data_IF_643230313435
#
_entry.id   IF_643230313435
#
_cell.length_a   1.000
_cell.length_b   1.000
_cell.length_c   1.000
_cell.angle_alpha   90.00
_cell.angle_beta   90.00
_cell.angle_gamma   90.00
#
_symmetry.space_group_name_H-M   'P 1'
#
loop_
_entity.id
_entity.type
_entity.pdbx_description
1 polymer ?
#
# COMPACT_ATOMS: atom_id res chain seq x y z
N UNK A 1 -20.24 28.05 28.00
CA UNK A 1 -21.33 27.20 26.49
C UNK A 1 -22.68 27.34 26.46
N UNK A 2 -23.47 28.34 25.59
CA UNK A 2 -24.73 28.52 25.89
C UNK A 2 -25.67 27.49 25.90
N UNK A 3 -26.73 27.34 26.38
CA UNK A 3 -27.89 25.92 26.14
C UNK A 3 -27.67 25.40 24.74
N UNK A 4 -27.95 26.20 23.60
CA UNK A 4 -27.66 25.90 21.92
C UNK A 4 -26.92 25.19 22.26
N UNK A 5 -25.32 25.54 22.15
CA UNK A 5 -24.37 24.93 21.74
C UNK A 5 -23.93 23.50 22.64
N UNK A 6 -24.62 23.16 23.60
CA UNK A 6 -24.56 22.06 24.14
C UNK A 6 -25.63 21.14 23.52
N UNK A 7 -26.92 22.23 23.00
CA UNK A 7 -28.23 20.97 21.99
C UNK A 7 -27.35 20.66 20.98
N UNK A 8 -27.36 21.41 20.09
CA UNK A 8 -26.67 20.83 18.82
C UNK A 8 -25.18 20.12 19.62
N UNK A 9 -23.94 20.32 19.91
CA UNK A 9 -22.78 18.96 20.30
C UNK A 9 -23.54 17.83 20.65
N UNK A 10 -24.37 17.66 21.75
CA UNK A 10 -25.32 16.58 22.18
C UNK A 10 -25.72 16.10 20.90
N UNK A 11 -26.54 16.63 20.08
CA UNK A 11 -27.04 16.14 18.83
C UNK A 11 -26.24 15.44 17.72
N UNK A 12 -24.63 16.19 17.94
CA UNK A 12 -24.03 15.54 16.51
C UNK A 12 -22.64 14.73 17.27
N UNK A 13 -22.41 14.20 18.26
CA UNK A 13 -21.65 13.71 19.23
C UNK A 13 -22.35 12.14 18.76
N UNK A 14 -23.59 11.65 19.19
CA UNK A 14 -24.19 10.85 19.18
C UNK A 14 -23.95 10.48 17.05
N UNK A 15 -24.45 10.83 16.07
CA UNK A 15 -24.23 10.69 14.98
C UNK A 15 -23.08 10.43 14.45
N UNK A 16 -22.12 11.35 14.80
CA UNK A 16 -20.31 11.37 14.81
C UNK A 16 -19.99 9.89 15.57
N UNK A 17 -20.10 9.33 16.47
CA UNK A 17 -19.53 8.08 16.86
C UNK A 17 -19.98 6.34 16.11
N UNK A 18 -21.41 6.93 15.66
CA UNK A 18 -21.53 5.60 15.04
C UNK A 18 -21.19 5.89 13.59
N UNK A 19 -21.17 6.61 12.95
CA UNK A 19 -20.69 7.10 11.53
C UNK A 19 -19.45 6.88 11.46
N UNK A 20 -18.15 6.86 12.46
CA UNK A 20 -17.25 6.90 12.44
C UNK A 20 -16.67 5.32 12.27
N UNK A 21 -17.07 4.93 13.48
CA UNK A 21 -17.73 3.17 13.72
C UNK A 21 -17.98 2.78 12.42
N UNK A 22 -19.11 2.88 11.64
CA UNK A 22 -19.99 2.02 10.59
C UNK A 22 -18.43 2.01 9.30
N UNK A 23 -18.54 3.68 9.21
CA UNK A 23 -17.28 4.07 8.07
C UNK A 23 -15.94 3.23 8.08
N UNK A 24 -15.33 3.40 9.18
CA UNK A 24 -14.01 2.77 9.39
C UNK A 24 -14.43 1.20 9.31
N UNK A 25 -15.43 0.74 10.11
CA UNK A 25 -15.80 -0.71 9.70
C UNK A 25 -15.99 -1.34 8.58
N UNK A 26 -16.21 -0.26 7.24
CA UNK A 26 -16.36 -0.05 5.91
C UNK A 26 -15.04 -0.98 5.27
N UNK A 27 -14.13 0.26 5.30
CA UNK A 27 -13.25 0.73 5.02
C UNK A 27 -12.13 -0.38 5.35
N UNK A 28 -12.23 -0.55 6.83
CA UNK A 28 -11.55 -1.63 7.16
C UNK A 28 -11.63 -3.40 6.62
N UNK A 29 -13.28 -3.60 6.13
CA UNK A 29 -13.74 -5.06 5.71
C UNK A 29 -13.28 -4.63 4.16
N UNK A 30 -13.10 -3.95 3.45
CA UNK A 30 -12.60 -3.40 2.15
C UNK A 30 -11.33 -4.04 1.92
N UNK A 31 -10.64 -3.34 2.68
CA UNK A 31 -9.28 -3.31 3.10
C UNK A 31 -8.47 -5.21 3.13
N UNK A 32 -9.48 -5.33 4.13
CA UNK A 32 -9.22 -6.92 4.78
C UNK A 32 -9.33 -7.69 3.95
N UNK A 33 -10.32 -7.46 2.56
CA UNK A 33 -10.87 -8.99 1.82
C UNK A 33 -9.96 -8.97 0.92
N UNK A 34 -9.40 -7.55 0.63
CA UNK A 34 -8.20 -7.88 0.11
C UNK A 34 -6.64 -8.50 0.11
N UNK A 35 -6.85 -8.84 1.09
CA UNK A 35 -5.75 -9.21 1.81
C UNK A 35 -6.11 -11.21 2.21
N UNK A 36 -7.47 -11.21 2.14
CA UNK A 36 -7.95 -12.79 2.28
C UNK A 36 -7.47 -13.81 2.16
N UNK A 37 -7.16 -14.00 0.80
CA UNK A 37 -6.30 -14.52 -0.05
C UNK A 37 -4.68 -15.09 1.36
N UNK A 38 -4.10 -14.34 1.86
CA UNK A 38 -3.18 -14.28 2.55
C UNK A 38 -3.39 -15.53 4.09
N UNK A 39 -4.55 -15.32 4.42
CA UNK A 39 -4.96 -16.04 5.38
C UNK A 39 -5.32 -17.38 5.11
N UNK A 40 -5.75 -17.92 3.95
CA UNK A 40 -5.72 -19.26 3.73
C UNK A 40 -5.10 -20.07 4.22
N UNK A 41 -5.99 -21.18 4.81
CA UNK A 41 -4.71 -22.49 4.87
C UNK A 41 -3.70 -21.98 6.04
N UNK A 42 -3.42 -21.10 6.62
CA UNK A 42 -2.64 -20.90 7.27
C UNK A 42 -3.55 -21.30 9.14
N UNK A 43 -2.80 -22.02 10.01
CA UNK A 43 -3.25 -22.30 11.43
C UNK A 43 -2.52 -21.43 12.13
N UNK A 44 -2.76 -20.23 11.85
CA UNK A 44 -2.70 -19.36 12.84
C UNK A 44 -3.21 -18.49 13.90
N UNK A 45 -2.74 -18.49 14.97
CA UNK A 45 -3.35 -18.20 16.56
C UNK A 45 -4.48 -17.22 15.98
N UNK A 46 -5.79 -17.30 16.75
CA UNK A 46 -6.59 -15.93 16.69
C UNK A 46 -6.18 -14.68 16.86
N UNK A 47 -5.46 -15.02 18.10
CA UNK A 47 -4.79 -13.59 18.97
C UNK A 47 -3.78 -12.74 17.61
N UNK A 48 -2.83 -13.38 16.36
CA UNK A 48 -2.19 -13.19 15.66
C UNK A 48 -2.89 -12.07 14.55
N UNK A 49 -4.11 -12.72 14.07
CA UNK A 49 -5.26 -12.13 13.71
C UNK A 49 -6.05 -10.80 14.43
N UNK A 50 -6.35 -11.10 15.33
CA UNK A 50 -6.76 -10.07 16.44
C UNK A 50 -5.90 -8.82 16.31
N UNK A 51 -4.47 -9.13 16.32
CA UNK A 51 -3.64 -8.14 16.33
C UNK A 51 -3.27 -7.40 15.00
N UNK A 52 -3.36 -8.26 14.28
CA UNK A 52 -3.35 -8.15 12.76
C UNK A 52 -4.21 -6.94 12.23
N UNK A 53 -5.79 -7.09 12.86
CA UNK A 53 -6.85 -6.42 12.25
C UNK A 53 -6.93 -5.30 13.08
N UNK A 54 -6.45 -5.21 14.31
CA UNK A 54 -6.46 -3.63 15.45
C UNK A 54 -5.55 -2.98 14.79
N UNK A 55 -4.01 -3.54 14.33
CA UNK A 55 -3.48 -2.19 13.77
C UNK A 55 -4.01 -1.85 12.21
N UNK A 56 -4.15 -2.59 11.70
CA UNK A 56 -4.86 -1.90 10.58
C UNK A 56 -6.01 -1.21 10.69
N UNK A 57 -7.07 -1.65 11.40
CA UNK A 57 -8.36 -0.61 11.99
C UNK A 57 -7.43 0.65 12.16
N UNK A 58 -5.96 0.90 13.36
CA UNK A 58 -5.44 2.03 13.60
C UNK A 58 -5.32 3.03 12.26
N UNK A 59 -4.48 2.23 11.66
CA UNK A 59 -4.19 2.70 10.17
C UNK A 59 -5.00 3.54 9.33
N UNK A 60 -6.67 3.04 9.13
CA UNK A 60 -7.34 3.27 8.23
C UNK A 60 -8.30 4.82 9.24
N UNK A 61 -8.01 4.86 10.29
CA UNK A 61 -8.59 5.85 10.87
C UNK A 61 -8.91 7.03 9.98
N UNK A 62 -7.65 7.54 9.21
CA UNK A 62 -7.50 8.86 8.89
C UNK A 62 -8.45 9.12 7.61
N UNK A 63 -8.34 7.29 7.09
CA UNK A 63 -8.99 7.29 5.56
C UNK A 63 -10.92 7.85 6.02
N UNK A 64 -11.41 7.06 7.09
CA UNK A 64 -12.71 7.52 7.54
C UNK A 64 -13.10 8.39 7.84
N UNK A 65 -12.19 8.99 8.38
CA UNK A 65 -12.92 10.48 9.07
C UNK A 65 -13.71 11.23 8.59
N UNK A 66 -13.13 11.61 7.46
CA UNK A 66 -13.67 13.02 6.13
C UNK A 66 -14.83 12.43 6.37
N UNK A 67 -15.10 11.03 5.51
CA UNK A 67 -16.65 11.07 5.16
C UNK A 67 -17.61 10.75 6.15
N UNK A 68 -17.21 10.24 7.32
CA UNK A 68 -18.04 9.77 9.07
C UNK A 68 -18.50 11.66 9.26
N UNK A 69 -17.48 12.60 9.19
CA UNK A 69 -17.53 13.58 9.78
C UNK A 69 -18.41 14.09 8.38
N UNK A 70 -18.43 14.40 7.46
CA UNK A 70 -19.42 14.43 6.35
C UNK A 70 -21.21 13.73 6.66
N UNK A 71 -20.83 12.87 7.06
CA UNK A 71 -22.21 12.45 7.20
C UNK A 71 -22.56 12.10 8.25
N UNK A 72 -22.15 12.56 9.53
CA UNK A 72 -22.35 13.07 11.09
C UNK A 72 -23.22 14.21 10.87
N UNK A 73 -22.38 15.39 10.31
CA UNK A 73 -23.01 16.53 9.94
C UNK A 73 -24.39 17.06 8.89
N UNK A 74 -24.25 16.18 7.75
CA UNK A 74 -25.69 15.67 7.09
C UNK A 74 -26.82 15.70 7.87
N UNK A 75 -26.67 14.38 8.78
CA UNK A 75 -27.48 13.81 9.51
C UNK A 75 -27.94 15.07 10.83
N UNK A 76 -27.34 15.38 11.38
CA UNK A 76 -27.14 16.13 12.42
C UNK A 76 -28.05 16.96 11.74
N UNK A 77 -27.80 18.30 11.19
CA UNK A 77 -28.49 19.52 10.48
C UNK A 77 -29.56 18.86 9.59
N UNK A 78 -29.52 17.89 8.96
CA UNK A 78 -30.96 17.51 8.31
C UNK A 78 -31.80 16.97 8.79
N UNK A 79 -31.60 16.40 10.25
CA UNK A 79 -32.12 15.94 11.43
C UNK A 79 -33.01 17.21 11.99
N UNK A 80 -32.30 18.11 12.18
CA UNK A 80 -32.83 19.58 12.98
C UNK A 80 -33.68 20.28 11.89
N UNK A 81 -33.40 20.02 11.26
CA UNK A 81 -34.30 20.70 9.55
C UNK A 81 -35.49 19.80 9.33
N UNK A 82 -35.48 18.53 9.24
CA UNK A 82 -37.03 17.91 10.13
C UNK A 82 -37.91 17.82 10.88
N UNK A 83 -37.43 18.25 12.36
CA UNK A 83 -38.07 18.53 13.12
C UNK A 83 -38.46 19.37 13.44
N UNK A 84 -37.92 20.65 12.19
CA UNK A 84 -38.08 21.69 12.25
C UNK A 84 -37.77 22.70 13.22
N UNK A 85 -36.59 22.29 14.47
CA UNK A 85 -36.01 23.15 15.66
C UNK A 85 -34.84 24.18 14.77
N UNK A 86 -34.36 23.34 13.57
CA UNK A 86 -33.53 24.74 13.12
C UNK A 86 -34.46 25.78 12.51
N UNK A 87 -35.58 25.56 11.93
CA UNK A 87 -36.61 26.57 11.42
C UNK A 87 -36.63 27.80 12.68
N UNK A 88 -36.84 26.71 14.18
CA UNK A 88 -37.25 27.61 15.30
C UNK A 88 -36.32 28.48 15.94
N UNK A 89 -34.79 28.27 15.15
CA UNK A 89 -33.78 28.77 16.26
C UNK A 89 -33.28 29.66 15.15
N UNK A 90 -33.87 29.73 13.75
CA UNK A 90 -33.44 30.99 12.70
C UNK A 90 -34.76 31.69 12.83
N UNK A 91 -35.90 31.18 13.20
CA UNK A 91 -36.73 32.42 13.87
C UNK A 91 -36.68 33.37 15.28
N UNK A 92 -35.97 33.00 15.98
CA UNK A 92 -35.74 33.70 17.31
C UNK A 92 -34.48 34.56 16.46
N UNK A 93 -34.08 34.90 15.43
CA UNK A 93 -33.01 35.63 15.06
C UNK A 93 -31.74 35.48 14.73
N UNK A 94 -31.34 33.76 15.33
CA UNK A 94 -29.92 33.30 15.11
C UNK A 94 -29.77 32.86 13.69
N UNK A 95 -28.27 33.45 13.48
CA UNK A 95 -27.80 33.10 12.14
C UNK A 95 -27.13 31.74 11.70
N UNK A 96 -27.17 31.13 10.56
CA UNK A 96 -26.96 30.03 10.57
C UNK A 96 -25.33 29.49 10.63
N UNK A 97 -24.62 30.95 10.56
CA UNK A 97 -23.07 30.51 10.96
C UNK A 97 -22.80 30.73 12.24
N UNK A 98 -23.75 31.33 13.26
CA UNK A 98 -23.75 31.07 14.67
C UNK A 98 -24.38 29.35 15.37
N UNK A 99 -25.17 28.67 14.60
CA UNK A 99 -25.76 26.99 14.71
C UNK A 99 -24.58 26.55 14.33
N UNK A 100 -23.70 27.11 13.00
CA UNK A 100 -22.67 25.94 12.55
C UNK A 100 -21.51 25.49 13.36
N UNK A 101 -20.99 27.23 14.25
CA UNK A 101 -19.75 27.05 15.32
C UNK A 101 -20.10 26.27 16.05
N UNK A 102 -20.45 25.83 17.20
CA UNK A 102 -20.25 24.78 18.44
C UNK A 102 -20.07 23.48 17.55
N UNK A 103 -20.42 23.03 16.56
CA UNK A 103 -19.82 21.60 15.74
C UNK A 103 -18.41 21.91 15.07
N UNK A 104 -18.16 23.32 14.14
CA UNK A 104 -17.17 23.59 13.53
C UNK A 104 -15.64 23.41 14.48
N UNK A 105 -16.16 24.34 15.56
CA UNK A 105 -15.10 24.08 16.83
C UNK A 105 -14.70 22.70 17.15
N UNK A 106 -15.38 21.87 17.33
CA UNK A 106 -15.70 20.56 17.52
C UNK A 106 -14.81 19.75 16.22
N UNK A 107 -15.21 20.16 14.97
CA UNK A 107 -14.35 19.07 13.75
C UNK A 107 -12.82 19.63 13.59
N UNK A 108 -12.78 20.87 14.44
CA UNK A 108 -11.40 21.81 14.55
C UNK A 108 -10.70 20.73 15.65
N UNK A 109 -10.93 20.39 16.56
CA UNK A 109 -10.51 19.76 17.57
C UNK A 109 -10.11 18.27 16.70
N UNK A 110 -10.84 17.74 16.38
CA UNK A 110 -11.03 16.40 15.73
C UNK A 110 -9.70 16.81 14.24
N UNK A 111 -9.85 17.80 13.70
CA UNK A 111 -8.36 17.90 12.79
C UNK A 111 -6.87 18.16 13.46
N UNK A 112 -7.36 18.72 14.94
CA UNK A 112 -5.40 19.11 15.25
C UNK A 112 -5.22 16.96 15.96
N UNK A 113 -6.21 16.71 16.07
CA UNK A 113 -5.85 15.16 16.62
C UNK A 113 -5.04 14.24 15.75
N UNK A 114 -5.89 14.66 14.39
CA UNK A 114 -5.71 13.55 13.25
C UNK A 114 -4.49 14.01 13.12
N UNK A 115 -3.75 15.16 12.57
CA UNK A 115 -2.81 15.86 12.38
C UNK A 115 -1.74 14.92 13.54
N UNK A 116 -1.60 14.98 14.97
CA UNK A 116 -1.12 14.66 15.56
C UNK A 116 -1.03 13.05 15.82
N UNK A 117 -2.18 12.24 14.89
CA UNK A 117 -2.20 11.14 14.97
C UNK A 117 -1.52 10.71 13.70
N UNK A 118 -1.63 11.78 12.77
CA UNK A 118 -0.50 10.74 11.57
C UNK A 118 0.51 11.09 11.19
N UNK A 119 0.79 11.32 12.23
CA UNK A 119 2.51 11.83 12.49
C UNK A 119 3.14 10.83 13.34
N UNK A 120 2.41 10.30 14.52
CA UNK A 120 2.70 9.31 15.65
C UNK A 120 2.20 7.80 15.47
N UNK A 121 0.50 8.23 15.12
CA UNK A 121 0.36 6.93 15.57
C UNK A 121 -0.03 6.05 14.24
N UNK A 122 -0.02 6.30 13.26
CA UNK A 122 -0.17 5.68 12.06
C UNK A 122 0.85 5.44 11.54
N UNK A 123 2.25 5.88 11.72
CA UNK A 123 3.56 5.62 11.12
C UNK A 123 3.75 3.91 12.07
N UNK A 124 3.90 4.29 13.08
CA UNK A 124 3.85 3.10 13.65
C UNK A 124 2.79 1.62 14.24
N UNK A 125 1.33 2.36 13.54
CA UNK A 125 0.51 0.95 13.24
C UNK A 125 0.79 0.57 11.70
N UNK A 126 0.97 1.70 11.05
CA UNK A 126 1.28 0.80 9.71
C UNK A 126 2.59 -0.34 10.12
N UNK A 127 3.47 0.18 10.68
CA UNK A 127 5.11 -0.83 10.69
C UNK A 127 4.58 -1.96 11.09
N UNK A 128 3.60 -1.86 12.46
CA UNK A 128 3.48 -3.13 12.75
C UNK A 128 2.48 -4.09 12.25
N UNK A 129 1.47 -3.47 11.20
CA UNK A 129 0.38 -3.92 10.58
C UNK A 129 1.07 -4.97 9.20
N UNK A 130 2.26 -3.81 8.80
CA UNK A 130 2.89 -4.64 7.39
C UNK A 130 3.77 -5.71 7.87
N UNK A 131 4.80 -5.34 8.76
CA UNK A 131 5.40 -6.36 9.46
C UNK A 131 5.31 -7.83 9.87
N UNK A 132 3.67 -7.60 10.56
CA UNK A 132 2.91 -8.88 10.82
C UNK A 132 2.22 -9.53 9.59
N UNK A 133 1.58 -8.42 8.76
CA UNK A 133 1.68 -9.20 7.47
C UNK A 133 2.49 -9.94 6.60
N UNK A 134 3.94 -9.32 6.81
CA UNK A 134 4.65 -9.96 5.83
C UNK A 134 4.92 -11.26 6.25
N UNK A 135 5.23 -11.77 7.70
CA UNK A 135 5.43 -12.79 8.90
C UNK A 135 4.10 -13.68 8.20
N UNK A 136 2.84 -13.18 8.06
CA UNK A 136 1.78 -14.01 7.94
C UNK A 136 2.09 -14.48 6.63
N UNK A 137 2.71 -13.58 5.34
CA UNK A 137 2.51 -14.00 4.12
C UNK A 137 3.67 -15.32 3.83
N UNK A 138 4.61 -14.79 4.61
CA UNK A 138 6.11 -16.36 4.46
C UNK A 138 5.72 -17.52 4.99
N UNK A 139 4.87 -17.51 6.32
CA UNK A 139 4.41 -18.58 6.85
C UNK A 139 3.93 -19.34 5.90
N UNK A 140 4.09 -20.20 5.50
CA UNK A 140 3.81 -21.74 4.75
C UNK A 140 2.53 -22.06 4.99
N UNK A 141 1.61 -22.20 4.34
CA UNK A 141 0.44 -23.10 4.54
C UNK A 141 0.23 -24.19 5.47
N UNK A 142 -0.22 -24.99 6.45
CA UNK A 142 -0.37 -26.33 7.49
C UNK A 142 -0.21 -27.35 6.52
N UNK A 143 0.53 -28.42 6.96
CA UNK A 143 0.27 -29.71 6.23
C UNK A 143 -1.00 -29.74 5.93
N UNK A 144 -1.38 -30.18 5.05
CA UNK A 144 -2.80 -30.70 4.74
C UNK A 144 -2.77 -31.83 3.57
N UNK A 145 -2.43 -32.77 3.86
CA UNK A 145 -2.33 -34.38 3.04
C UNK A 145 -3.91 -34.56 2.47
N UNK A 146 -4.21 -34.42 1.68
CA UNK A 146 -5.33 -34.74 1.01
C UNK A 146 -5.38 -36.01 0.72
N UNK A 147 -6.52 -36.86 0.92
CA UNK A 147 -6.50 -38.37 0.58
C UNK A 147 -5.77 -38.33 -1.20
N UNK A 148 -5.60 -39.38 -1.89
CA UNK A 148 -5.22 -39.75 -2.93
C UNK A 148 -4.37 -38.63 -3.85
N UNK A 149 -4.26 -37.50 -2.96
CA UNK A 149 -3.15 -36.45 -4.04
C UNK A 149 -1.58 -36.63 -3.57
N UNK A 150 -0.63 -36.25 -4.28
CA UNK A 150 1.16 -35.70 -3.51
C UNK A 150 0.83 -34.46 -3.05
N UNK A 151 1.51 -34.74 -2.13
CA UNK A 151 1.79 -33.53 -1.05
C UNK A 151 3.41 -32.74 -0.89
N UNK A 152 3.82 -32.00 -2.00
CA UNK A 152 5.60 -31.56 -2.02
C UNK A 152 5.34 -30.14 -1.25
N UNK A 153 4.58 -30.02 -0.32
CA UNK A 153 4.90 -29.17 0.62
C UNK A 153 6.35 -29.44 2.20
N UNK A 154 6.96 -30.50 1.74
CA UNK A 154 7.87 -30.57 2.86
C UNK A 154 9.24 -30.78 2.18
N UNK A 155 10.12 -30.05 2.79
CA UNK A 155 11.74 -29.63 1.98
C UNK A 155 12.15 -31.03 1.68
N UNK A 156 12.50 -31.18 0.23
CA UNK A 156 12.94 -32.45 -0.44
C UNK A 156 11.65 -33.98 -0.06
N UNK A 157 10.39 -33.52 0.67
CA UNK A 157 9.72 -34.78 0.30
C UNK A 157 8.26 -34.42 -0.58
N UNK A 158 7.95 -35.76 -1.31
CA UNK A 158 6.45 -35.94 -1.73
C UNK A 158 6.07 -36.55 -0.96
N UNK A 159 4.87 -36.26 -0.48
CA UNK A 159 4.59 -37.18 0.44
C UNK A 159 3.14 -37.99 -0.37
N UNK A 160 2.24 -39.04 -0.27
CA UNK A 160 0.81 -39.49 -1.07
C UNK A 160 0.30 -40.20 0.29
N UNK A 161 -0.68 -40.37 0.45
CA UNK A 161 -1.42 -41.06 1.64
C UNK A 161 -3.24 -41.24 0.57
N UNK A 162 -2.99 -42.83 0.69
CA UNK A 162 -4.34 -42.90 -0.26
C UNK A 162 -5.92 -43.09 0.71
N UNK A 163 -5.93 -43.38 1.89
CA UNK A 163 -6.96 -43.03 3.44
C UNK A 163 -6.05 -42.33 4.41
N UNK A 164 -7.55 -41.93 4.76
CA UNK A 164 -7.00 -41.34 6.16
C UNK A 164 -8.35 -41.78 7.40
N UNK A 165 -7.41 -42.09 8.22
CA UNK A 165 -8.68 -42.49 9.35
C UNK A 165 -9.56 -41.31 9.60
N UNK A 166 -10.76 -41.49 10.66
CA UNK A 166 -11.99 -40.30 11.00
C UNK A 166 -10.94 -39.58 12.10
N UNK A 167 -10.12 -39.98 12.73
CA UNK A 167 -8.94 -39.51 13.88
C UNK A 167 -8.44 -38.28 13.58
N UNK A 168 -8.16 -38.35 12.09
CA UNK A 168 -6.92 -37.98 11.74
C UNK A 168 -5.63 -38.02 11.97
N UNK A 169 -5.49 -38.75 12.55
CA UNK A 169 -3.86 -39.50 12.85
C UNK A 169 -3.33 -40.97 12.05
N UNK A 170 -4.34 -41.41 11.82
CA UNK A 170 -3.82 -42.74 10.93
C UNK A 170 -4.02 -42.85 9.36
N UNK A 171 -3.00 -42.78 8.63
CA UNK A 171 -2.53 -42.92 7.35
C UNK A 171 -2.53 -44.42 6.90
N UNK A 172 -2.50 -44.46 5.73
CA UNK A 172 -3.34 -45.80 5.12
C UNK A 172 -2.64 -45.72 3.74
N UNK A 173 -1.52 -46.22 2.98
CA UNK A 173 -1.07 -46.49 1.92
C UNK A 173 -0.19 -45.30 1.57
N UNK A 174 0.68 -45.32 2.44
CA UNK A 174 1.86 -44.20 2.38
C UNK A 174 3.03 -44.28 0.94
N UNK A 175 3.07 -43.50 -0.36
CA UNK A 175 3.77 -43.33 -0.95
C UNK A 175 4.83 -42.19 -0.47
N UNK A 176 6.09 -42.14 0.09
CA UNK A 176 7.33 -40.93 -0.18
C UNK A 176 8.15 -41.24 -1.11
N UNK A 177 8.40 -40.06 -1.65
CA UNK A 177 9.74 -39.84 -2.59
C UNK A 177 10.31 -38.92 -1.70
N UNK A 178 11.75 -38.93 -2.07
CA UNK A 178 12.55 -38.07 -1.87
C UNK A 178 13.50 -37.47 -2.61
N UNK A 179 13.41 -36.42 -2.36
CA UNK A 179 13.53 -35.13 -3.96
C UNK A 179 15.26 -34.35 -3.07
N UNK A 180 16.34 -35.49 -2.98
CA UNK A 180 17.41 -34.92 -2.16
C UNK A 180 18.03 -34.23 -3.98
N UNK A 181 18.06 -32.66 -3.90
CA UNK A 181 18.66 -32.05 -4.73
C UNK A 181 18.47 -32.05 -6.42
N UNK A 182 17.72 -31.55 -6.93
CA UNK A 182 17.81 -31.05 -8.65
C UNK A 182 17.85 -32.71 -9.52
N UNK A 183 17.94 -33.81 -8.53
CA UNK A 183 18.61 -34.87 -9.65
C UNK A 183 17.95 -36.37 -9.30
N UNK A 184 16.03 -35.65 -9.65
CA UNK A 184 15.55 -36.86 -9.40
C UNK A 184 14.99 -37.66 -7.99
N UNK A 185 13.96 -38.94 -8.52
CA UNK A 185 13.47 -39.30 -7.11
C UNK A 185 14.52 -40.93 -7.34
N UNK A 186 15.10 -40.22 -5.94
CA UNK A 186 16.62 -41.86 -5.62
C UNK A 186 16.09 -42.62 -4.59
N UNK A 187 15.13 -41.82 -4.10
CA UNK A 187 14.36 -42.90 -3.03
C UNK A 187 12.94 -42.58 -2.77
N UNK A 188 12.37 -44.23 -2.74
CA UNK A 188 10.85 -44.31 -2.45
C UNK A 188 10.27 -45.14 -1.55
N UNK A 189 9.66 -44.76 -0.39
CA UNK A 189 9.20 -45.36 0.94
C UNK A 189 7.80 -45.97 0.61
N UNK A 190 7.07 -47.21 0.66
CA UNK A 190 5.94 -47.47 0.45
C UNK A 190 5.56 -47.60 1.92
N UNK A 191 4.55 -47.76 2.46
CA UNK A 191 4.66 -48.08 3.78
C UNK A 191 2.43 -48.63 3.85
N UNK A 192 1.96 -50.03 4.20
CA UNK A 192 0.97 -49.92 4.48
C UNK A 192 0.21 -49.22 5.37
N UNK A 193 0.46 -49.11 6.53
CA UNK A 193 -0.54 -47.93 7.54
C UNK A 193 0.32 -47.03 8.25
N UNK A 194 0.12 -45.96 8.56
CA UNK A 194 1.00 -45.15 9.81
C UNK A 194 0.09 -44.26 10.73
N UNK A 195 1.10 -43.47 11.80
CA UNK A 195 0.41 -42.76 12.15
C UNK A 195 1.32 -41.23 12.11
N UNK A 196 0.53 -40.08 11.81
CA UNK A 196 1.08 -38.64 11.88
C UNK A 196 0.38 -38.03 12.90
N UNK A 197 1.83 -37.18 13.68
CA UNK A 197 1.53 -36.40 14.81
C UNK A 197 2.35 -35.44 15.13
N UNK A 198 2.23 -34.40 15.56
CA UNK A 198 2.96 -33.27 15.63
C UNK A 198 3.16 -33.16 17.34
N UNK A 199 4.64 -33.14 17.38
CA UNK A 199 4.92 -33.07 18.67
C UNK A 199 6.08 -32.10 18.99
N UNK A 200 6.17 -31.87 20.33
CA UNK A 200 7.37 -30.54 20.93
C UNK A 200 6.73 -29.43 20.44
N UNK A 201 5.14 -28.93 20.99
CA UNK A 201 4.58 -27.48 20.57
C UNK A 201 4.93 -27.53 19.12
N UNK A 202 3.91 -28.72 18.49
CA UNK A 202 4.33 -28.47 16.77
C UNK A 202 5.60 -28.15 16.36
N UNK A 203 6.79 -28.69 16.48
CA UNK A 203 7.97 -28.01 16.35
C UNK A 203 8.13 -28.79 15.38
N UNK A 204 8.07 -30.22 15.57
CA UNK A 204 8.27 -31.26 14.54
C UNK A 204 6.98 -32.55 14.22
N UNK A 205 6.71 -32.51 13.00
CA UNK A 205 6.09 -33.32 12.21
C UNK A 205 6.46 -34.93 12.81
N UNK A 206 5.99 -36.02 13.65
CA UNK A 206 6.18 -37.48 13.54
C UNK A 206 5.56 -38.02 12.76
N UNK A 207 6.37 -38.87 11.50
CA UNK A 207 5.79 -39.89 11.08
C UNK A 207 5.90 -41.20 11.20
N UNK A 208 5.56 -41.86 11.74
CA UNK A 208 5.57 -43.32 12.22
C UNK A 208 5.20 -44.16 10.97
N UNK A 209 5.79 -45.13 10.10
CA UNK A 209 5.48 -45.83 9.38
C UNK A 209 5.37 -47.36 9.26
N UNK A 210 4.58 -48.18 9.59
CA UNK A 210 4.35 -49.66 9.73
C UNK A 210 4.27 -50.38 8.55
N UNK A 211 5.12 -51.60 8.80
CA UNK A 211 4.93 -52.81 7.50
C UNK A 211 5.41 -51.90 5.93
N UNK A 212 6.97 -51.26 5.61
CA UNK A 212 7.07 -50.64 4.74
C UNK A 212 8.20 -51.33 3.92
N UNK A 213 8.24 -50.91 2.68
CA UNK A 213 9.31 -51.03 1.78
C UNK A 213 10.04 -49.79 1.47
N UNK A 214 11.52 -49.73 1.57
CA UNK A 214 12.12 -48.71 1.09
C UNK A 214 13.22 -48.80 0.07
N UNK A 215 13.22 -48.79 -1.23
CA UNK A 215 13.68 -49.04 -2.83
C UNK A 215 14.51 -47.31 -2.61
N UNK A 216 15.78 -47.37 -2.61
CA UNK A 216 16.77 -46.37 -2.80
C UNK A 216 17.95 -46.88 -4.25
N UNK A 217 18.11 -45.92 -4.98
CA UNK A 217 19.13 -45.96 -6.09
C UNK A 217 20.59 -45.47 -5.41
N UNK A 218 21.69 -46.37 -5.81
CA UNK A 218 22.89 -46.31 -5.32
C UNK A 218 23.86 -45.87 -6.69
N UNK A 219 24.00 -44.78 -7.02
CA UNK A 219 25.26 -44.23 -7.94
C UNK A 219 26.64 -44.66 -7.52
N UNK A 220 27.06 -45.26 -7.70
CA UNK A 220 28.85 -45.42 -7.60
C UNK A 220 29.51 -43.72 -8.80
N UNK A 221 29.91 -43.03 -7.63
CA UNK A 221 30.77 -41.73 -7.97
C UNK A 221 31.68 -42.30 -8.88
N UNK A 222 32.49 -43.30 -9.66
CA UNK A 222 33.45 -43.79 -10.12
C UNK A 222 33.07 -44.18 -11.47
N UNK A 223 31.82 -44.50 -11.50
CA UNK A 223 30.84 -45.04 -13.14
C UNK A 223 29.26 -44.51 -13.46
N UNK A 224 29.35 -43.81 -14.20
CA UNK A 224 27.87 -43.23 -14.44
C UNK A 224 27.04 -44.52 -15.19
N UNK A 225 27.58 -45.53 -15.56
CA UNK A 225 27.15 -46.41 -16.20
C UNK A 225 26.18 -47.42 -15.29
N UNK A 226 26.24 -47.47 -13.87
CA UNK A 226 26.22 -49.10 -13.48
C UNK A 226 25.60 -48.44 -11.66
N UNK A 227 24.43 -48.25 -12.17
CA UNK A 227 23.10 -47.96 -10.88
C UNK A 227 22.94 -48.87 -9.97
N UNK A 228 23.08 -49.48 -9.22
CA UNK A 228 22.43 -50.34 -8.15
C UNK A 228 21.46 -49.66 -7.37
N UNK A 229 20.35 -50.66 -7.22
CA UNK A 229 18.94 -50.49 -6.55
C UNK A 229 19.10 -51.41 -5.00
N UNK A 230 18.91 -50.81 -3.85
CA UNK A 230 19.13 -51.36 -2.76
C UNK A 230 17.60 -51.67 -2.03
N UNK A 231 17.25 -52.46 -1.84
CA UNK A 231 15.56 -52.73 -1.47
C UNK A 231 15.65 -52.61 0.32
N UNK A 232 14.90 -52.30 1.01
CA UNK A 232 14.75 -52.57 2.55
C UNK A 232 13.39 -53.13 2.90
N UNK A 233 13.33 -53.64 3.80
CA UNK A 233 11.99 -54.12 4.47
C UNK A 233 11.82 -53.41 5.87
N UNK A 234 11.04 -53.19 6.39
CA UNK A 234 10.99 -52.57 7.86
C UNK A 234 9.52 -52.57 8.92
N UNK A 235 9.54 -53.41 9.61
CA UNK A 235 8.47 -53.59 10.33
C UNK A 235 7.73 -52.08 11.28
N UNK A 236 8.73 -51.52 11.27
CA UNK A 236 8.33 -49.98 11.81
C UNK A 236 9.36 -48.88 11.76
N UNK A 237 9.30 -47.69 11.30
CA UNK A 237 9.84 -46.56 10.73
C UNK A 237 9.31 -45.40 11.20
N UNK A 238 10.06 -44.45 11.69
CA UNK A 238 10.03 -42.90 11.81
C UNK A 238 10.83 -42.39 11.63
N UNK A 239 9.62 -41.12 10.85
CA UNK A 239 10.63 -40.12 10.23
C UNK A 239 10.02 -38.74 11.08
N UNK A 240 10.93 -38.08 10.98
CA UNK A 240 10.57 -36.81 11.45
C UNK A 240 11.08 -35.59 10.47
N UNK A 241 10.27 -34.50 10.32
CA UNK A 241 10.37 -33.41 9.73
C UNK A 241 9.88 -32.15 10.71
N UNK A 242 11.33 -31.12 10.17
CA UNK A 242 10.88 -30.11 10.89
C UNK A 242 10.12 -29.17 10.36
N UNK A 243 8.87 -28.62 11.64
CA UNK A 243 8.25 -27.47 10.81
C UNK A 243 8.93 -26.03 11.16
N UNK A 244 9.82 -26.05 11.90
CA UNK A 244 10.41 -24.84 11.16
C UNK A 244 10.46 -23.60 10.21
N UNK A 245 10.33 -24.40 9.08
CA UNK A 245 9.81 -23.83 8.07
C UNK A 245 8.46 -23.41 7.66
N UNK A 246 7.69 -23.92 8.77
CA UNK A 246 6.04 -23.40 8.96
C UNK A 246 5.97 -22.43 9.75
N UNK A 247 6.48 -22.66 10.64
CA UNK A 247 6.81 -21.41 12.41
C UNK A 247 6.94 -19.74 11.53
N UNK A 248 5.91 -19.20 12.23
CA UNK A 248 5.94 -17.66 11.83
C UNK A 248 7.31 -17.27 12.19
N UNK A 249 8.13 -16.57 11.50
CA UNK A 249 9.03 -16.11 11.96
C UNK A 249 8.61 -14.13 12.57
N UNK A 250 9.31 -13.96 13.37
CA UNK A 250 9.03 -12.72 13.94
C UNK A 250 10.55 -12.00 13.06
N UNK A 251 10.02 -10.79 11.90
CA UNK A 251 10.52 -10.17 11.01
C UNK A 251 11.21 -8.58 12.12
N UNK A 252 12.29 -8.48 12.09
CA UNK A 252 12.66 -7.36 12.17
C UNK A 252 11.35 -6.18 12.06
N UNK A 253 11.51 -5.15 12.59
CA UNK A 253 10.84 -4.38 12.28
C UNK A 253 11.11 -3.10 11.34
N UNK A 254 12.52 -3.25 11.78
CA UNK A 254 13.43 -2.17 11.00
C UNK A 254 13.75 -2.67 9.82
N UNK A 255 13.20 -3.66 9.08
CA UNK A 255 13.62 -3.87 7.14
C UNK A 255 12.61 -3.08 7.03
N UNK A 256 11.10 -2.53 7.06
CA UNK A 256 9.94 -2.12 7.03
C UNK A 256 10.19 -0.49 7.01
N UNK A 257 10.90 -0.03 8.10
CA UNK A 257 10.54 1.62 8.15
C UNK A 257 11.52 2.56 7.34
N UNK A 258 11.45 1.82 6.59
CA UNK A 258 12.48 2.78 4.81
C UNK A 258 11.13 3.05 4.15
N UNK A 259 9.70 2.17 4.34
CA UNK A 259 9.19 2.83 3.21
C UNK A 259 8.52 3.74 3.93
N UNK A 260 7.80 4.78 3.10
CA UNK A 260 7.00 5.78 3.16
C UNK A 260 5.95 6.15 4.02
N UNK A 261 5.28 5.09 3.91
CA UNK A 261 4.14 4.69 4.94
C UNK A 261 3.91 4.76 6.64
N UNK A 262 5.78 4.35 6.58
CA UNK A 262 5.95 3.65 8.42
C UNK A 262 6.20 5.32 8.72
N UNK A 263 6.63 6.52 7.95
CA UNK A 263 7.51 7.39 8.07
C UNK A 263 6.59 8.59 8.88
N UNK A 264 7.21 9.26 9.97
CA UNK A 264 6.30 11.07 10.60
C UNK A 264 6.94 12.22 9.39
N UNK A 265 6.32 12.93 9.38
CA UNK A 265 6.78 14.25 8.71
C UNK A 265 8.64 14.43 8.83
N UNK A 266 8.44 14.44 9.89
CA UNK A 266 9.95 14.44 10.51
C UNK A 266 10.77 13.52 9.33
N UNK A 267 10.79 12.41 9.90
CA UNK A 267 11.83 11.66 9.00
C UNK A 267 11.29 11.45 7.50
N UNK A 268 10.55 11.98 7.17
CA UNK A 268 10.15 12.46 5.53
C UNK A 268 11.22 13.58 5.03
N UNK A 269 11.07 15.00 5.55
CA UNK A 269 12.08 15.61 5.23
C UNK A 269 12.95 15.36 5.57
N UNK A 270 13.71 14.95 6.50
CA UNK A 270 14.92 14.57 7.03
C UNK A 270 15.64 13.34 5.46
N UNK A 271 15.34 12.78 5.00
CA UNK A 271 15.34 12.03 3.87
C UNK A 271 15.08 12.60 2.44
N UNK A 272 14.35 13.77 2.54
CA UNK A 272 14.17 14.86 0.99
C UNK A 272 15.37 15.54 1.25
N UNK A 273 15.71 16.05 2.68
CA UNK A 273 16.85 16.56 2.31
C UNK A 273 18.55 16.16 2.15
N UNK A 274 18.84 15.01 2.56
CA UNK A 274 19.19 13.99 2.68
C UNK A 274 19.58 13.56 0.84
N UNK A 275 18.28 13.38 0.41
CA UNK A 275 18.00 13.34 -1.23
C UNK A 275 18.92 14.20 -1.87
N UNK A 276 17.53 16.03 -2.07
CA UNK A 276 18.57 16.71 -2.06
C UNK A 276 20.03 17.35 -2.20
N UNK A 277 20.65 16.86 -1.12
CA UNK A 277 22.08 17.19 -1.38
C UNK A 277 22.86 16.37 -2.05
N UNK A 278 22.29 14.62 -2.15
CA UNK A 278 22.81 13.71 -2.75
C UNK A 278 22.65 14.35 -4.51
N UNK A 279 21.00 14.62 -4.69
CA UNK A 279 21.22 15.09 -6.18
C UNK A 279 22.08 16.24 -6.71
N UNK A 280 22.26 17.22 -5.66
CA UNK A 280 23.08 18.70 -6.11
C UNK A 280 24.80 17.84 -5.87
N UNK A 281 25.23 17.01 -4.70
CA UNK A 281 26.17 16.42 -5.23
C UNK A 281 27.02 15.66 -6.32
N UNK A 282 25.91 14.88 -6.97
CA UNK A 282 25.94 14.21 -7.67
C UNK A 282 25.51 15.63 -9.52
N UNK A 283 25.06 16.17 -9.10
CA UNK A 283 25.20 17.18 -10.44
C UNK A 283 26.92 17.77 -10.97
N UNK A 284 27.12 18.30 -9.07
CA UNK A 284 28.66 18.72 -9.06
C UNK A 284 29.29 17.51 -10.15
N UNK A 285 29.46 16.23 -9.57
CA UNK A 285 30.16 15.18 -10.23
C UNK A 285 29.95 15.26 -11.87
N UNK A 286 28.54 15.45 -12.35
CA UNK A 286 28.46 15.37 -13.38
C UNK A 286 28.87 16.32 -14.26
N UNK A 287 28.92 17.77 -13.54
CA UNK A 287 29.65 18.86 -14.57
C UNK A 287 31.28 18.68 -14.64
N UNK A 288 31.84 18.04 -13.15
CA UNK A 288 33.25 17.81 -13.32
C UNK A 288 33.69 16.78 -14.07
N UNK A 289 33.23 15.52 -14.57
CA UNK A 289 33.40 14.14 -15.00
C UNK A 289 32.97 15.44 -16.55
N UNK A 290 31.95 15.87 -16.78
CA UNK A 290 31.83 15.48 -18.24
C UNK A 290 32.77 17.20 -18.87
N UNK A 291 33.30 18.18 -18.24
CA UNK A 291 34.47 18.83 -18.29
C UNK A 291 36.17 17.77 -18.90
N UNK A 292 36.10 16.53 -18.71
CA UNK A 292 37.15 15.83 -18.55
C UNK A 292 36.89 15.05 -19.41
N UNK A 293 36.07 14.25 -20.06
CA UNK A 293 35.36 13.80 -21.15
C UNK A 293 35.22 14.90 -22.80
N UNK A 294 35.12 16.21 -22.72
CA UNK A 294 35.26 16.79 -23.90
C UNK A 294 36.56 17.70 -23.81
N UNK A 295 37.53 16.99 -23.12
CA UNK A 295 39.05 17.59 -23.46
C UNK A 295 39.48 16.53 -24.51
N UNK A 296 39.13 16.44 -25.55
CA UNK A 296 39.71 16.99 -26.78
C UNK A 296 41.09 17.28 -26.19
N UNK A 297 42.52 16.96 -25.47
CA UNK A 297 43.21 17.70 -25.22
C UNK A 297 44.11 18.00 -27.17
N UNK A 298 43.22 18.98 -27.44
CA UNK A 298 43.96 19.73 -28.37
C UNK A 298 44.78 20.36 -27.25
N UNK A 299 45.97 19.73 -27.18
CA UNK A 299 46.99 20.57 -25.97
C UNK A 299 47.87 21.23 -27.59
N UNK A 300 47.09 22.64 -27.61
CA UNK A 300 47.62 23.97 -28.11
C UNK A 300 49.00 24.33 -27.58
N UNK A 301 48.96 23.60 -25.83
CA UNK A 301 50.10 23.59 -25.80
C UNK A 301 51.46 22.84 -25.72
N UNK A 302 52.34 23.93 -26.88
CA UNK A 302 53.78 23.67 -27.40
C UNK A 302 54.61 22.51 -26.44
N UNK A 303 54.10 22.54 -25.42
CA UNK A 303 55.06 22.06 -24.41
C UNK A 303 55.27 20.79 -23.25
N UNK A 304 53.96 20.07 -23.51
CA UNK A 304 54.22 19.02 -22.59
C UNK A 304 54.11 17.71 -23.02
N UNK A 305 54.16 17.48 -24.41
CA UNK A 305 55.42 16.08 -24.92
C UNK A 305 56.42 16.78 -25.41
N UNK A 306 57.23 15.77 -25.40
CA UNK A 306 58.60 15.63 -25.57
C UNK A 306 58.50 14.86 -26.95
N UNK A 307 58.41 15.82 -28.26
CA UNK A 307 57.95 15.32 -29.48
C UNK A 307 58.45 14.21 -30.06
N UNK A 308 60.08 13.37 -29.54
CA UNK A 308 61.01 12.93 -29.88
C UNK A 308 60.70 11.30 -29.37
N UNK A 309 59.31 11.46 -28.23
CA UNK A 309 59.19 9.86 -27.68
C UNK A 309 57.97 9.71 -28.87
N UNK A 310 57.31 9.99 -30.05
CA UNK A 310 56.34 9.42 -30.66
C UNK A 310 57.28 8.24 -31.53
N UNK A 311 56.80 7.31 -31.65
CA UNK A 311 57.27 6.05 -32.10
C UNK A 311 56.84 6.80 -33.53
N UNK A 312 58.19 6.16 -33.98
CA UNK A 312 58.39 6.54 -35.95
C UNK A 312 57.33 5.74 -36.74
N UNK A 313 56.37 5.82 -35.96
CA UNK A 313 55.25 4.87 -37.29
C UNK A 313 54.65 6.42 -37.71
N UNK A 314 55.10 7.24 -38.72
CA UNK A 314 54.50 8.50 -39.35
C UNK A 314 53.06 7.77 -39.41
N UNK A 315 52.22 8.31 -38.98
CA UNK A 315 50.61 8.02 -38.95
C UNK A 315 49.85 8.73 -40.02
N UNK A 316 49.36 8.00 -41.19
CA UNK A 316 49.30 8.71 -41.98
C UNK A 316 47.72 9.11 -42.32
N UNK A 317 47.45 10.12 -41.67
CA UNK A 317 45.71 10.05 -42.14
C UNK A 317 44.85 10.05 -42.79
N UNK A 318 45.85 10.12 -43.98
CA UNK A 318 44.74 10.03 -45.51
C UNK A 318 44.80 8.55 -45.65
N UNK A 319 45.27 7.71 -45.55
CA UNK A 319 44.79 6.35 -45.64
C UNK A 319 43.68 5.81 -45.05
N UNK A 320 42.51 4.68 -46.16
CA UNK A 320 41.62 4.43 -45.55
C UNK A 320 41.24 3.76 -44.78
N UNK A 321 42.53 3.24 -43.99
CA UNK A 321 42.31 1.84 -42.53
C UNK A 321 42.57 3.25 -41.53
N UNK A 322 43.30 4.33 -41.67
CA UNK A 322 43.67 5.32 -40.53
C UNK A 322 42.18 6.35 -41.00
N UNK A 323 41.61 6.36 -41.80
CA UNK A 323 40.55 7.08 -41.71
C UNK A 323 39.28 6.20 -41.11
N UNK A 324 39.00 5.19 -41.39
CA UNK A 324 37.88 4.03 -40.51
C UNK A 324 38.44 3.94 -39.43
N UNK A 325 39.77 3.89 -38.78
CA UNK A 325 40.30 4.24 -37.51
C UNK A 325 39.35 5.25 -36.38
N UNK A 326 39.79 6.53 -37.18
CA UNK A 326 39.45 7.51 -36.52
C UNK A 326 37.96 8.23 -36.81
N UNK A 327 36.82 7.46 -37.89
CA UNK A 327 35.72 7.43 -37.86
C UNK A 327 34.97 6.76 -37.29
N UNK A 328 35.43 5.38 -36.63
CA UNK A 328 35.04 3.88 -35.32
C UNK A 328 35.55 4.93 -34.30
N UNK A 329 36.69 5.59 -34.11
CA UNK A 329 37.09 6.18 -32.81
C UNK A 329 35.89 7.26 -32.48
N UNK A 330 35.69 8.20 -32.98
CA UNK A 330 34.91 9.19 -32.70
C UNK A 330 33.20 9.35 -32.47
N UNK A 331 33.08 8.03 -33.37
CA UNK A 331 31.48 7.86 -33.45
C UNK A 331 31.68 6.59 -32.22
N UNK A 332 32.34 5.63 -32.07
CA UNK A 332 32.22 5.03 -30.52
C UNK A 332 32.46 6.30 -29.04
N UNK A 333 33.42 6.97 -28.91
CA UNK A 333 33.50 8.35 -28.18
C UNK A 333 31.92 9.29 -28.25
N UNK A 334 31.69 9.17 -29.26
CA UNK A 334 30.16 10.13 -29.30
C UNK A 334 29.11 9.05 -29.00
N UNK A 335 28.69 7.69 -29.15
CA UNK A 335 28.17 6.96 -28.21
C UNK A 335 28.27 6.46 -27.42
N UNK A 336 29.53 6.67 -26.80
CA UNK A 336 29.85 6.15 -25.12
C UNK A 336 29.19 7.75 -24.24
N UNK A 337 29.51 8.76 -24.62
CA UNK A 337 29.02 9.86 -24.28
C UNK A 337 27.56 9.99 -24.35
N UNK A 338 26.52 9.69 -25.56
CA UNK A 338 25.57 9.42 -25.44
C UNK A 338 24.67 9.17 -24.49
N UNK A 339 25.38 7.96 -24.47
CA UNK A 339 24.68 6.59 -23.46
C UNK A 339 24.82 6.98 -22.18
N UNK A 340 25.71 8.01 -21.69
CA UNK A 340 26.33 8.18 -20.36
C UNK A 340 25.07 9.75 -19.71
N UNK A 341 24.62 10.38 -21.17
CA UNK A 341 24.05 11.32 -20.87
C UNK A 341 22.69 11.10 -20.71
N UNK A 342 21.97 10.23 -21.77
CA UNK A 342 21.39 9.38 -21.50
C UNK A 342 20.65 8.51 -19.96
N UNK A 343 21.30 7.87 -19.44
CA UNK A 343 21.58 7.42 -18.07
C UNK A 343 21.47 8.07 -16.97
N UNK A 344 22.35 9.25 -17.47
CA UNK A 344 22.24 10.55 -16.79
C UNK A 344 20.73 11.23 -16.56
N UNK A 345 19.83 11.88 -17.72
CA UNK A 345 18.77 11.97 -17.74
C UNK A 345 17.96 11.50 -16.76
N UNK A 346 17.87 10.09 -17.11
CA UNK A 346 17.11 8.86 -17.11
C UNK A 346 17.15 9.05 -15.16
N UNK A 347 18.42 8.63 -14.39
CA UNK A 347 18.25 8.73 -13.59
C UNK A 347 18.05 10.46 -12.82
N UNK A 348 18.62 11.42 -13.19
CA UNK A 348 17.83 12.39 -12.62
C UNK A 348 16.50 12.90 -12.31
N UNK A 349 15.77 12.20 -14.10
CA UNK A 349 13.81 12.04 -13.74
C UNK A 349 13.48 11.27 -12.68
N UNK A 350 14.11 10.03 -12.70
CA UNK A 350 13.77 9.32 -11.19
C UNK A 350 14.21 9.94 -9.63
N UNK A 351 15.08 10.52 -10.02
CA UNK A 351 15.77 11.34 -8.49
C UNK A 351 14.30 12.10 -8.14
N UNK A 352 14.47 13.19 -9.23
CA UNK A 352 13.45 14.35 -9.12
C UNK A 352 11.89 13.58 -8.96
N UNK A 353 11.25 12.30 -9.08
CA UNK A 353 9.96 11.94 -8.92
C UNK A 353 10.08 10.88 -7.53
N UNK A 354 11.06 10.50 -7.16
CA UNK A 354 11.39 10.47 -5.39
C UNK A 354 11.36 11.64 -4.69
N UNK A 355 11.77 12.27 -4.73
CA UNK A 355 11.84 13.76 -4.66
C UNK A 355 10.24 14.42 -4.19
N UNK A 356 9.11 14.41 -5.61
CA UNK A 356 8.27 14.42 -5.38
C UNK A 356 7.44 13.99 -4.73
N UNK A 357 7.85 12.58 -4.66
CA UNK A 357 7.03 11.36 -3.57
C UNK A 357 7.14 11.98 -2.28
N UNK A 358 8.29 12.42 -2.05
CA UNK A 358 8.70 13.02 -0.76
C UNK A 358 7.69 13.58 0.00
N UNK A 359 7.43 14.69 -0.66
CA UNK A 359 7.00 16.01 -1.20
C UNK A 359 5.73 16.11 -0.95
N UNK A 360 5.07 15.09 -1.77
CA UNK A 360 3.75 14.05 -1.39
C UNK A 360 3.02 13.75 -0.36
N UNK A 361 4.12 12.84 0.08
CA UNK A 361 3.34 12.05 1.12
C UNK A 361 3.38 13.01 2.25
N UNK A 362 4.26 14.06 2.79
CA UNK A 362 4.47 15.26 3.82
C UNK A 362 3.38 15.45 3.61
N UNK A 363 2.64 16.10 2.45
CA UNK A 363 1.79 17.17 2.16
C UNK A 363 0.53 16.75 2.26
N UNK A 364 0.35 15.09 1.83
CA UNK A 364 -0.79 14.25 2.78
C UNK A 364 -1.02 14.40 3.97
N UNK A 365 -0.03 13.84 4.76
CA UNK A 365 -0.35 13.69 6.18
C UNK A 365 -1.04 15.57 6.68
N UNK A 366 -0.98 16.39 6.26
CA UNK A 366 -1.85 17.86 6.47
C UNK A 366 -3.10 17.94 5.33
N UNK A 367 -3.11 17.54 4.52
CA UNK A 367 -4.15 17.35 3.51
C UNK A 367 -5.11 16.86 3.94
N UNK A 368 -5.34 15.62 4.10
CA UNK A 368 -5.71 14.73 4.68
C UNK A 368 -6.84 14.83 6.03
N UNK A 369 -5.91 15.54 6.76
CA UNK A 369 -6.75 16.31 8.17
C UNK A 369 -7.49 17.53 7.58
N UNK A 370 -6.91 18.16 6.85
CA UNK A 370 -7.93 19.38 6.69
C UNK A 370 -9.13 18.64 5.46
N UNK A 371 -9.25 17.91 5.17
CA UNK A 371 -10.50 17.39 4.26
C UNK A 371 -11.54 16.86 5.57
N UNK A 372 -11.04 16.83 6.50
CA UNK A 372 -12.25 16.50 7.91
C UNK A 372 -12.94 18.25 7.58
N UNK A 373 -12.49 19.67 7.71
CA UNK A 373 -12.79 20.52 7.68
C UNK A 373 -13.77 20.71 6.76
N UNK A 374 -12.98 20.85 5.28
CA UNK A 374 -13.92 20.97 3.93
C UNK A 374 -14.72 20.01 4.13
N UNK A 375 -14.97 18.49 4.47
CA UNK A 375 -15.86 17.64 4.50
C UNK A 375 -17.56 18.30 5.24
N UNK A 376 -16.95 18.80 6.82
CA UNK A 376 -17.73 19.97 7.18
C UNK A 376 -18.26 20.54 6.80
N UNK A 377 -17.73 21.84 6.25
CA UNK A 377 -17.79 23.14 4.92
C UNK A 377 -18.88 23.14 4.50
N UNK A 378 -19.07 21.27 3.69
CA UNK A 378 -19.97 20.91 2.70
C UNK A 378 -21.30 20.33 3.52
N UNK A 379 -21.28 19.28 4.27
CA UNK A 379 -21.85 18.55 4.95
C UNK A 379 -22.90 19.45 6.03
N UNK A 380 -22.48 20.51 6.48
CA UNK A 380 -23.10 21.29 7.52
C UNK A 380 -24.38 22.00 6.48
N UNK A 381 -23.89 23.07 5.53
CA UNK A 381 -25.04 23.62 5.02
C UNK A 381 -26.06 23.21 3.91
N UNK A 382 -25.06 21.76 3.67
CA UNK A 382 -26.31 21.11 2.81
C UNK A 382 -27.10 20.08 3.83
N UNK A 383 -26.47 19.86 5.11
CA UNK A 383 -27.83 19.21 5.54
C UNK A 383 -28.77 19.78 6.16
N UNK A 384 -28.35 21.64 6.56
CA UNK A 384 -29.33 22.65 6.61
C UNK A 384 -30.31 22.66 5.89
N UNK A 385 -29.61 22.34 4.42
CA UNK A 385 -30.95 22.97 3.14
C UNK A 385 -32.20 21.47 2.75
N UNK A 386 -31.27 20.34 2.94
CA UNK A 386 -31.85 19.15 2.98
C UNK A 386 -33.11 18.64 4.03
N UNK A 387 -34.46 19.55 3.92
CA UNK A 387 -35.34 19.31 4.94
C UNK A 387 -36.06 17.90 4.77
N UNK A 388 -36.24 17.35 4.10
CA UNK A 388 -36.75 15.87 3.35
C UNK A 388 -35.82 14.92 3.00
N UNK A 389 -35.95 13.77 3.46
CA UNK A 389 -35.77 12.49 2.65
C UNK A 389 -35.06 10.98 3.66
N UNK A 390 -35.00 11.04 5.11
CA UNK A 390 -35.06 10.17 5.65
C UNK A 390 -33.46 9.90 5.80
N UNK A 391 -33.00 8.48 6.17
CA UNK A 391 -31.97 8.69 6.58
C UNK A 391 -30.93 8.03 5.21
N UNK A 392 -31.77 7.99 4.17
CA UNK A 392 -30.85 7.88 2.92
C UNK A 392 -30.47 8.28 2.28
N UNK A 393 -31.17 10.01 1.76
CA UNK A 393 -30.70 11.07 1.07
C UNK A 393 -29.32 11.45 2.17
N UNK A 394 -29.01 11.89 3.01
CA UNK A 394 -27.66 11.89 3.51
C UNK A 394 -26.77 11.07 3.18
N UNK A 395 -26.87 10.34 3.40
CA UNK A 395 -25.53 8.94 3.23
C UNK A 395 -25.44 9.29 1.57
N UNK A 396 -26.40 9.07 0.47
CA UNK A 396 -26.31 8.98 -1.12
C UNK A 396 -25.61 10.53 -1.25
N UNK A 397 -25.91 11.66 -0.52
CA UNK A 397 -24.77 13.04 -0.98
C UNK A 397 -23.47 12.55 -0.34
N UNK A 398 -23.71 12.09 0.25
CA UNK A 398 -21.94 11.65 1.02
C UNK A 398 -20.91 11.41 0.57
N UNK A 399 -21.64 9.99 -0.08
CA UNK A 399 -20.55 8.98 -1.02
C UNK A 399 -20.51 10.12 -2.12
N UNK A 400 -21.27 10.49 -2.70
CA UNK A 400 -20.98 11.27 -4.12
C UNK A 400 -20.16 12.26 -3.97
N UNK A 401 -20.10 13.23 -2.96
CA UNK A 401 -19.01 14.04 -2.40
C UNK A 401 -17.55 13.21 -2.07
N UNK A 402 -17.70 12.51 -1.13
CA UNK A 402 -16.42 11.78 -0.86
C UNK A 402 -15.85 10.86 -2.19
N UNK A 403 -16.45 10.99 -3.14
CA UNK A 403 -15.98 9.72 -4.37
C UNK A 403 -15.39 11.02 -5.13
N UNK A 404 -15.97 12.06 -5.36
CA UNK A 404 -15.34 13.16 -6.22
C UNK A 404 -14.15 13.38 -5.38
N UNK A 405 -14.05 14.07 -4.14
CA UNK A 405 -12.59 14.25 -3.57
C UNK A 405 -11.86 12.96 -3.59
N UNK A 406 -12.25 11.94 -3.86
CA UNK A 406 -11.42 10.75 -3.59
C UNK A 406 -10.50 10.48 -5.48
N UNK A 407 -11.68 11.00 -6.01
CA UNK A 407 -11.02 10.74 -7.81
C UNK A 407 -9.95 11.85 -7.64
N UNK A 408 -10.44 13.27 -7.30
CA UNK A 408 -9.69 14.60 -7.42
C UNK A 408 -8.29 14.35 -6.76
N UNK A 409 -8.53 13.97 -5.48
CA UNK A 409 -6.92 13.70 -5.01
C UNK A 409 -6.05 12.19 -5.41
N UNK A 410 -7.17 11.31 -5.86
CA UNK A 410 -6.12 10.42 -6.87
C UNK A 410 -5.67 11.16 -8.11
N UNK A 411 -6.28 12.02 -8.93
CA UNK A 411 -5.96 12.37 -9.94
C UNK A 411 -4.72 13.48 -10.23
N UNK A 412 -4.82 14.24 -8.85
CA UNK A 412 -3.93 15.36 -8.55
C UNK A 412 -2.20 14.90 -8.08
N UNK A 413 -2.55 13.74 -7.41
CA UNK A 413 -1.44 13.11 -7.06
C UNK A 413 -0.55 11.92 -7.96
N UNK A 414 -1.68 11.74 -9.06
CA UNK A 414 -0.84 10.81 -10.15
C UNK A 414 -0.24 12.45 -11.18
N UNK A 415 -0.86 13.14 -10.91
CA UNK A 415 -0.19 14.04 -12.23
C UNK A 415 0.90 14.56 -11.73
N UNK A 416 0.91 14.72 -10.09
CA UNK A 416 1.89 15.22 -9.75
C UNK A 416 3.34 14.34 -9.67
N UNK A 417 3.14 12.93 -9.69
CA UNK A 417 4.22 11.87 -9.62
C UNK A 417 4.49 12.09 -11.10
N UNK A 418 3.72 11.95 -12.03
CA UNK A 418 4.30 12.01 -13.55
C UNK A 418 4.61 13.64 -13.99
N UNK A 419 5.35 14.70 -13.06
CA UNK A 419 5.91 16.23 -13.07
C UNK A 419 4.92 16.82 -14.09
N UNK A 420 3.43 16.88 -13.99
CA UNK A 420 2.59 17.64 -15.02
C UNK A 420 2.24 18.79 -14.21
N UNK A 421 2.54 18.72 -12.33
CA UNK A 421 1.72 19.77 -11.51
C UNK A 421 2.66 19.47 -10.69
N UNK A 422 2.74 20.75 -9.84
CA UNK A 422 3.77 20.74 -8.81
C UNK A 422 2.97 19.94 -7.89
N UNK A 423 3.75 19.11 -6.85
CA UNK A 423 3.64 17.77 -5.50
C UNK A 423 2.32 18.75 -4.89
N UNK A 424 3.05 20.34 -4.59
CA UNK A 424 1.94 20.48 -3.40
C UNK A 424 0.65 20.90 -3.34
N UNK A 425 1.08 21.66 -5.25
CA UNK A 425 -0.58 21.63 -5.79
C UNK A 425 -1.39 20.44 -5.76
N UNK A 426 -0.86 19.05 -6.63
CA UNK A 426 -1.36 17.89 -6.59
C UNK A 426 -2.03 17.33 -4.78
N UNK A 427 -1.18 17.56 -4.20
CA UNK A 427 -1.76 17.14 -2.64
C UNK A 427 -2.87 17.72 -2.16
N UNK A 428 -3.41 19.33 -2.44
CA UNK A 428 -4.52 20.17 -1.76
C UNK A 428 -5.19 20.48 -3.16
N UNK A 429 -4.97 20.26 -4.31
CA UNK A 429 -6.35 19.75 -5.15
C UNK A 429 -7.79 19.87 -5.48
N UNK A 430 -8.37 18.40 -4.01
CA UNK A 430 -9.22 18.23 -3.80
C UNK A 430 -9.84 18.90 -2.74
N UNK A 431 -8.95 19.66 -2.42
CA UNK A 431 -9.22 20.38 -0.60
C UNK A 431 -9.87 22.06 -0.93
N UNK A 432 -8.74 22.70 -2.24
CA UNK A 432 -9.38 23.67 -2.72
C UNK A 432 -10.45 23.93 -3.68
N UNK A 433 -10.66 21.91 -4.15
CA UNK A 433 -12.23 22.31 -4.98
C UNK A 433 -12.98 22.35 -3.97
N UNK A 434 -13.30 21.39 -2.71
CA UNK A 434 -14.27 21.22 -1.62
C UNK A 434 -14.28 22.71 -0.87
N UNK A 435 -13.27 23.24 -0.93
CA UNK A 435 -13.43 24.45 -0.12
C UNK A 435 -14.40 25.90 -0.53
N UNK A 436 -14.01 25.93 -2.05
CA UNK A 436 -14.79 26.49 -3.35
C UNK A 436 -16.34 25.87 -3.15
N UNK A 437 -16.96 24.78 -3.30
CA UNK A 437 -18.13 23.97 -3.05
C UNK A 437 -18.71 24.33 -1.79
N UNK A 438 -17.46 24.20 -0.76
CA UNK A 438 -18.37 24.47 0.71
C UNK A 438 -18.49 25.80 0.82
N UNK A 439 -18.04 26.99 0.63
CA UNK A 439 -18.29 28.23 0.69
C UNK A 439 -19.45 29.02 0.00
N UNK A 440 -19.36 27.80 -1.19
CA UNK A 440 -20.79 28.26 -2.45
C UNK A 440 -21.91 27.49 -1.66
N UNK A 441 -22.34 26.33 -0.87
CA UNK A 441 -23.11 26.41 -0.12
C UNK A 441 -23.33 26.66 1.09
N UNK A 442 -22.40 27.51 1.66
CA UNK A 442 -22.75 27.90 3.13
C UNK A 442 -23.49 29.15 2.78
N UNK A 443 -22.81 30.20 1.39
CA UNK A 443 -23.96 31.08 1.08
C UNK A 443 -25.07 30.81 0.43
N UNK A 444 -25.50 29.75 0.09
CA UNK A 444 -27.04 29.60 -0.26
C UNK A 444 -27.61 29.16 0.75
N UNK A 445 -27.05 28.41 1.82
CA UNK A 445 -28.00 28.09 3.06
C UNK A 445 -27.96 29.27 3.95
N UNK A 446 -27.48 30.36 3.83
CA UNK A 446 -27.44 31.86 4.58
C UNK A 446 -28.68 32.50 3.94
N UNK A 447 -28.63 32.13 2.92
CA UNK A 447 -30.00 32.58 2.02
C UNK A 447 -31.26 32.28 1.70
N UNK A 448 -31.38 31.07 2.48
CA UNK A 448 -32.36 29.88 1.99
C UNK A 448 -32.62 29.37 0.98
N UNK A 449 -31.67 29.14 -0.04
CA UNK A 449 -31.73 29.19 -1.53
C UNK A 449 -32.63 27.53 -1.04
N UNK A 450 -33.46 27.45 -2.23
CA UNK A 450 -34.70 26.18 -2.18
C UNK A 450 -33.40 25.53 -3.42
N UNK A 451 -32.21 24.89 -3.19
CA UNK A 451 -31.18 24.24 -4.15
C UNK A 451 -31.76 23.03 -4.55
N UNK A 452 -32.78 21.92 -3.65
CA UNK A 452 -32.84 20.81 -3.80
C UNK A 452 -34.84 20.53 -3.45
N UNK A 453 -35.69 21.15 -3.71
CA UNK A 453 -37.01 21.00 -3.99
C UNK A 453 -37.51 20.71 -5.23
N UNK A 454 -37.19 19.07 -4.95
CA UNK A 454 -38.11 18.24 -5.88
C UNK A 454 -39.36 18.95 -7.37
N UNK A 455 -40.00 19.60 -6.45
CA UNK A 455 -40.88 20.67 -6.63
C UNK A 455 -40.18 21.76 -7.70
N UNK A 456 -39.35 22.53 -7.53
CA UNK A 456 -38.72 23.27 -8.54
C UNK A 456 -37.86 22.74 -9.72
N UNK A 457 -37.15 21.56 -9.58
CA UNK A 457 -36.92 20.92 -10.94
C UNK A 457 -38.21 20.47 -11.27
N UNK A 458 -39.36 19.12 -10.58
CA UNK A 458 -40.24 19.40 -11.41
C UNK A 458 -41.04 20.12 -12.40
N UNK A 459 -41.23 22.02 -11.65
CA UNK A 459 -41.15 22.64 -12.81
C UNK A 459 -40.73 22.75 -13.65
N UNK A 460 -39.78 23.15 -13.58
CA UNK A 460 -38.24 23.42 -14.33
C UNK A 460 -38.52 22.61 -15.64
N UNK A 461 -38.41 21.24 -15.38
CA UNK A 461 -38.09 20.45 -16.22
C UNK A 461 -39.47 20.04 -17.16
N UNK A 462 -40.76 19.74 -16.45
CA UNK A 462 -42.03 20.84 -17.05
C UNK A 462 -42.24 21.50 -18.14
N UNK A 463 -41.37 22.74 -17.64
CA UNK A 463 -41.38 23.89 -18.45
C UNK A 463 -40.37 24.06 -19.28
N UNK A 464 -39.53 23.17 -19.55
CA UNK A 464 -38.58 22.85 -20.69
C UNK A 464 -39.23 21.93 -21.41
N UNK A 465 -40.12 20.99 -21.53
CA UNK A 465 -40.41 20.01 -21.92
C UNK A 465 -41.99 20.42 -22.26
N UNK A 466 -42.73 21.94 -21.43
CA UNK A 466 -43.74 22.45 -22.45
C UNK A 466 -43.48 23.18 -23.38
N UNK A 467 -42.26 22.92 -24.14
CA UNK A 467 -42.33 23.88 -25.67
C UNK A 467 -42.17 23.13 -26.72
N UNK A 468 -43.13 22.05 -27.34
CA UNK A 468 -43.52 22.08 -28.39
C UNK A 468 -45.04 21.83 -28.76
#
# INVERSE_FOLDING_TARGET
MKKLDKLLLKAYIGPFALTSSIVLFIFWSQYMISKFVYFLGKDLGYDVYLELFFWFALALVPVALPLAVLLATLMTYGSLGQHSELTAIKGAGISLLRILRPVFLFTVAVVVIQLVYNDTVVPHANLKAYSLLYDIKQTKPTINLKEGAFYDGLEGYSIKVAKKDEDGEGIHDVIIYKHEGHRGNKEVILANHGKMQLINDDTFMMLTLFEGNAYSEVEDKKSKADVQYVHSEFDSSVFYFSMASYAMNETKEDLFMGHNLMKNRTQLLEEQDSLNKAMVDYSNMLVKNGNTQFYYRFTSNKNEHDANKVTKKKFDPETSENQLRIYSSAYNSASSFYNVLKSNASRNKNQTREEVRYTLDVQKKVSTAIAILMMFLIGAPLGAIIKKGGLGVPVLVSVFFFVVYYIITITGEKMAKELVIDPVLGAWLSNIFLFVMGMFFTLQAKNDAKLFDTDYYGVLLKSLFKKK
#
